data_IF_753161937488
#
_entry.id   IF_753161937488
#
_cell.length_a   1.000
_cell.length_b   1.000
_cell.length_c   1.000
_cell.angle_alpha   90.00
_cell.angle_beta   90.00
_cell.angle_gamma   90.00
#
_symmetry.space_group_name_H-M   'P 1'
#
loop_
_entity.id
_entity.type
_entity.pdbx_description
1 polymer ?
#
# COMPACT_ATOMS: atom_id res chain seq x y z
N UNK A 1 -18.56 10.07 -27.83
CA UNK A 1 -17.84 9.11 -26.71
C UNK A 1 -17.17 9.54 -25.86
N UNK A 2 -17.58 9.92 -25.07
CA UNK A 2 -16.46 10.67 -23.19
C UNK A 2 -15.23 9.60 -23.42
N UNK A 3 -14.39 10.03 -23.32
CA UNK A 3 -12.88 9.15 -23.05
C UNK A 3 -12.96 9.28 -21.34
N UNK A 4 -13.14 7.34 -21.40
CA UNK A 4 -12.95 6.59 -20.52
C UNK A 4 -11.89 6.96 -19.63
N UNK A 5 -11.90 8.01 -18.60
CA UNK A 5 -10.65 8.31 -17.84
C UNK A 5 -10.37 6.89 -16.80
N UNK A 6 -9.42 6.41 -16.89
CA UNK A 6 -8.86 4.97 -16.74
C UNK A 6 -8.32 6.01 -15.04
N UNK A 7 -9.27 5.74 -14.18
CA UNK A 7 -9.00 6.23 -12.83
C UNK A 7 -8.34 5.69 -12.16
N UNK A 8 -7.08 6.51 -12.77
CA UNK A 8 -5.34 5.17 -12.30
C UNK A 8 -5.30 6.15 -10.70
N UNK A 9 -5.88 5.12 -9.96
CA UNK A 9 -5.49 5.58 -8.45
C UNK A 9 -4.01 6.15 -8.03
N UNK A 10 -4.75 7.23 -7.43
CA UNK A 10 -3.55 8.46 -7.55
C UNK A 10 -2.18 8.05 -6.52
N UNK A 11 -1.12 8.67 -6.42
CA UNK A 11 -0.17 7.99 -6.07
C UNK A 11 -0.77 8.60 -3.97
N UNK A 12 -0.74 9.52 -3.65
CA UNK A 12 -1.91 9.75 -2.14
C UNK A 12 -2.50 8.34 -1.81
N UNK A 13 -3.54 8.54 -2.62
CA UNK A 13 -4.67 7.27 -2.38
C UNK A 13 -4.41 6.05 -2.35
N UNK A 14 -3.34 5.88 -3.37
CA UNK A 14 -3.15 4.31 -3.00
C UNK A 14 -1.96 4.29 -1.69
N UNK A 15 -1.14 5.29 -1.35
CA UNK A 15 -0.53 5.06 -0.46
C UNK A 15 -1.65 4.98 1.22
N UNK A 16 -2.68 5.93 0.83
CA UNK A 16 -3.80 5.74 2.01
C UNK A 16 -4.72 4.49 1.94
N UNK A 17 -4.81 3.32 1.11
CA UNK A 17 -5.23 2.25 1.15
C UNK A 17 -4.43 1.27 1.20
N UNK A 18 -3.17 1.70 1.19
CA UNK A 18 -2.35 0.31 1.45
C UNK A 18 -1.61 0.86 3.41
N UNK A 19 -1.95 2.03 3.37
CA UNK A 19 -1.35 2.09 4.81
C UNK A 19 -2.96 1.37 6.29
N UNK A 20 -4.04 1.95 5.10
CA UNK A 20 -5.53 1.49 6.10
C UNK A 20 -5.41 -0.06 6.01
N UNK A 21 -4.86 -0.35 4.55
CA UNK A 21 -4.83 -1.82 4.94
C UNK A 21 -3.70 -3.10 5.87
N UNK A 22 -3.08 -2.14 5.38
CA UNK A 22 -1.50 -2.57 6.84
C UNK A 22 -1.60 -2.51 8.24
N UNK A 23 -2.85 -1.50 8.51
CA UNK A 23 -3.09 -1.43 10.03
C UNK A 23 -4.34 -2.38 10.28
N UNK A 24 -5.17 -2.95 9.15
CA UNK A 24 -5.87 -4.03 9.28
C UNK A 24 -5.55 -5.42 10.15
N UNK A 25 -3.91 -5.55 9.35
CA UNK A 25 -3.83 -6.68 10.24
C UNK A 25 -2.99 -6.46 11.82
N UNK A 26 -3.24 -5.43 12.33
CA UNK A 26 -2.52 -5.63 13.69
C UNK A 26 -3.37 -5.04 14.47
N UNK A 27 -3.99 -5.33 15.60
CA UNK A 27 -4.79 -4.78 16.63
C UNK A 27 -3.96 -3.65 17.42
N UNK A 28 -3.00 -3.41 17.08
CA UNK A 28 -2.93 -1.79 17.63
C UNK A 28 -1.19 -1.60 16.21
N UNK A 29 -1.50 -0.70 15.23
CA UNK A 29 -0.75 -0.40 14.62
C UNK A 29 -0.46 1.25 14.45
N UNK A 30 0.62 1.47 14.20
CA UNK A 30 1.10 3.07 14.17
C UNK A 30 2.22 3.06 12.78
N UNK A 31 1.33 3.54 11.78
CA UNK A 31 2.51 4.50 10.67
C UNK A 31 3.47 5.31 10.41
N UNK A 32 4.90 4.86 10.88
CA UNK A 32 5.79 5.29 11.44
C UNK A 32 6.99 6.31 10.16
N UNK A 33 6.52 6.23 9.09
CA UNK A 33 7.11 5.99 8.21
C UNK A 33 5.82 6.37 6.60
N UNK A 34 5.78 7.36 5.87
CA UNK A 34 4.67 7.71 4.91
C UNK A 34 4.94 6.62 3.58
N UNK A 35 3.94 6.03 3.39
CA UNK A 35 4.20 5.12 2.24
C UNK A 35 4.70 5.02 0.94
N UNK A 36 5.27 4.57 0.34
CA UNK A 36 5.91 4.73 -0.43
C UNK A 36 5.34 3.51 -1.45
N UNK A 37 5.06 4.04 -2.90
CA UNK A 37 4.91 3.41 -4.35
C UNK A 37 6.40 3.45 -4.81
N UNK A 38 6.57 1.45 -4.85
CA UNK A 38 7.87 1.37 -5.20
C UNK A 38 7.93 0.95 -6.72
N UNK A 39 6.80 0.78 -7.95
CA UNK A 39 6.50 0.23 -8.94
C UNK A 39 4.95 0.46 -9.39
N UNK A 40 4.37 0.38 -10.56
CA UNK A 40 3.78 0.46 -11.33
C UNK A 40 3.93 -0.48 -12.45
N UNK A 41 2.84 -1.73 -12.39
CA UNK A 41 3.18 -2.81 -13.02
C UNK A 41 2.51 -2.46 -14.47
N UNK A 42 3.04 -2.87 -15.74
CA UNK A 42 2.21 -2.67 -16.83
C UNK A 42 1.95 -4.45 -17.36
N UNK A 43 1.29 -4.27 -18.37
CA UNK A 43 -0.21 -3.39 -18.25
C UNK A 43 -1.12 -3.24 -17.57
N UNK A 44 -1.46 -4.22 -16.57
CA UNK A 44 -2.64 -3.26 -15.45
C UNK A 44 -2.52 -2.36 -14.56
N UNK A 45 -1.42 -1.98 -14.64
CA UNK A 45 -1.43 -0.06 -14.16
C UNK A 45 -1.62 -0.59 -12.41
N UNK A 46 -1.33 -1.50 -12.07
CA UNK A 46 -1.56 -1.38 -10.59
C UNK A 46 -0.53 -1.01 -10.14
N UNK A 47 -0.26 -0.45 -8.89
CA UNK A 47 0.66 -0.18 -7.77
C UNK A 47 1.52 -1.24 -7.02
N UNK A 48 2.42 -1.13 -6.65
CA UNK A 48 3.09 -1.73 -5.81
C UNK A 48 3.59 -0.47 -4.40
N UNK A 49 3.07 -0.75 -3.54
CA UNK A 49 3.20 0.12 -2.48
C UNK A 49 3.38 -0.31 -1.25
N UNK A 50 4.21 0.10 -0.67
CA UNK A 50 5.11 -0.13 0.95
C UNK A 50 4.53 0.56 1.67
N UNK A 51 4.10 -0.10 2.65
CA UNK A 51 3.62 0.94 4.27
C UNK A 51 4.56 0.37 5.60
N UNK A 52 4.58 0.98 6.22
CA UNK A 52 5.67 0.87 7.10
C UNK A 52 4.86 1.26 8.78
N UNK A 53 4.78 0.01 9.24
CA UNK A 53 4.50 -0.17 10.31
C UNK A 53 5.10 -0.63 11.29
N UNK A 54 4.72 -0.01 12.68
CA UNK A 54 5.40 -0.11 13.94
C UNK A 54 4.17 -0.36 15.25
N UNK A 55 4.34 -1.75 15.64
CA UNK A 55 3.18 -2.10 16.96
C UNK A 55 4.05 -2.76 17.78
N UNK A 56 3.67 -2.04 18.64
CA UNK A 56 4.74 -2.01 20.27
C UNK A 56 6.41 -1.76 20.13
N UNK A 57 7.12 -2.60 20.08
CA UNK A 57 8.58 -2.35 19.88
C UNK A 57 9.13 -3.22 18.87
N UNK A 58 7.81 -3.63 17.50
CA UNK A 58 8.43 -4.27 16.30
C UNK A 58 7.74 -3.57 15.35
N UNK A 59 8.66 -3.30 14.39
CA UNK A 59 8.82 -2.52 13.09
C UNK A 59 8.53 -3.37 11.51
N UNK A 60 7.43 -3.44 10.89
CA UNK A 60 7.43 -4.37 10.02
C UNK A 60 6.86 -3.58 8.33
N UNK A 61 7.53 -3.72 7.33
CA UNK A 61 6.89 -3.19 5.62
C UNK A 61 6.20 -4.00 5.56
N UNK A 62 4.73 -3.97 5.14
CA UNK A 62 3.99 -4.23 4.31
C UNK A 62 3.58 -3.96 3.06
N UNK A 63 3.78 -4.49 1.93
CA UNK A 63 4.08 -4.41 0.91
C UNK A 63 2.50 -4.48 0.14
N UNK A 64 1.77 -4.45 -0.51
CA UNK A 64 0.45 -4.32 -1.06
C UNK A 64 0.31 -3.89 -3.08
N UNK A 65 -0.72 -4.47 -3.59
CA UNK A 65 -0.78 -3.99 -4.50
C UNK A 65 -2.06 -3.01 -4.86
N UNK A 66 -1.61 -2.03 -5.11
CA UNK A 66 -3.34 -1.43 -5.09
C UNK A 66 -3.68 -1.35 -6.82
N UNK A 67 -4.86 -1.59 -6.95
CA UNK A 67 -5.55 -1.65 -8.37
C UNK A 67 -5.93 -0.31 -8.69
N UNK A 68 -6.36 -0.27 -10.11
CA UNK A 68 -7.29 1.22 -10.36
C UNK A 68 -8.52 1.89 -9.61
N UNK A 69 -9.17 0.90 -8.72
CA UNK A 69 -10.30 1.24 -7.79
C UNK A 69 -9.66 1.87 -6.54
N UNK A 70 -8.19 1.78 -6.39
CA UNK A 70 -7.77 2.07 -4.98
C UNK A 70 -8.20 1.14 -3.75
N UNK A 71 -7.84 -0.28 -4.13
CA UNK A 71 -8.16 -1.17 -3.83
C UNK A 71 -6.94 -2.05 -3.35
N UNK A 72 -6.69 -2.07 -2.01
CA UNK A 72 -5.10 -2.65 -1.23
C UNK A 72 -5.29 -4.16 -1.55
N UNK A 73 -4.52 -4.89 -2.25
CA UNK A 73 -4.36 -6.39 -1.90
C UNK A 73 -2.67 -6.59 -1.65
N UNK A 74 -3.01 -7.46 -0.34
CA UNK A 74 -1.69 -7.85 0.58
C UNK A 74 -0.45 -8.38 -0.55
N UNK A 75 0.59 -8.59 -0.46
CA UNK A 75 1.38 -9.23 -1.06
C UNK A 75 2.65 -9.83 -0.22
N UNK A 76 2.88 -9.42 0.56
CA UNK A 76 4.35 -9.82 1.65
C UNK A 76 4.21 -8.66 2.80
N UNK A 77 4.47 -9.41 4.10
CA UNK A 77 5.24 -8.46 4.95
C UNK A 77 6.35 -8.58 5.99
N UNK A 78 7.22 -8.12 6.04
CA UNK A 78 8.60 -7.89 6.36
C UNK A 78 9.28 -8.04 7.57
N UNK A 79 9.34 -8.18 8.23
CA UNK A 79 9.88 -7.68 9.83
C UNK A 79 11.60 -6.90 9.50
N UNK A 80 11.36 -5.45 10.09
CA UNK A 80 12.71 -4.89 9.58
C UNK A 80 13.54 -5.78 11.29
N UNK A 81 14.63 -5.46 10.73
CA UNK A 81 15.97 -5.60 12.04
C UNK A 81 15.87 -7.30 12.59
N UNK A 82 15.60 -8.17 11.85
CA UNK A 82 15.73 -9.61 12.15
C UNK A 82 17.23 -10.23 10.95
#
# INVERSE_FOLDING_TARGET
MAPVTYAECLDRDAKAASDDKAKSYFKTAEIFHPARVLKVHHPSRQKEVASYVKTGKKYYSIFTLVNEDCQAHFIKRTRQGD
#
